data_IF_545955688876
#
_entry.id   IF_545955688876
#
_cell.length_a   1.000
_cell.length_b   1.000
_cell.length_c   1.000
_cell.angle_alpha   90.00
_cell.angle_beta   90.00
_cell.angle_gamma   90.00
#
_symmetry.space_group_name_H-M   'P 1'
#
loop_
_entity.id
_entity.type
_entity.pdbx_description
1 polymer ?
#
# COMPACT_ATOMS: atom_id res chain seq x y z
N UNK A 1 -32.48 -0.26 -23.10
CA UNK A 1 -31.64 0.31 -22.65
C UNK A 1 -30.20 -0.15 -21.74
N UNK A 2 -29.31 0.00 -21.81
CA UNK A 2 -28.44 -0.83 -21.20
C UNK A 2 -28.08 -0.17 -19.77
N UNK A 3 -28.23 -0.64 -19.04
CA UNK A 3 -27.18 -0.56 -17.63
C UNK A 3 -25.88 -0.30 -18.11
N UNK A 4 -25.18 1.13 -17.76
CA UNK A 4 -24.36 1.47 -17.81
C UNK A 4 -23.54 1.05 -16.27
N UNK A 5 -23.60 -0.38 -16.04
CA UNK A 5 -22.87 -0.97 -15.20
C UNK A 5 -21.56 -0.49 -14.68
N UNK A 6 -21.03 0.19 -13.56
CA UNK A 6 -19.81 0.94 -13.11
C UNK A 6 -19.04 2.12 -14.15
N UNK A 7 -18.99 2.96 -13.38
CA UNK A 7 -19.15 4.57 -14.06
C UNK A 7 -17.47 4.51 -14.83
N UNK A 8 -17.82 4.78 -16.29
CA UNK A 8 -16.54 4.71 -17.10
C UNK A 8 -15.35 5.54 -16.85
N UNK A 9 -15.80 6.70 -16.01
CA UNK A 9 -15.43 7.84 -15.16
C UNK A 9 -13.79 7.05 -14.64
N UNK A 10 -13.74 5.79 -13.72
CA UNK A 10 -12.92 5.35 -12.71
C UNK A 10 -12.42 3.88 -13.50
N UNK A 11 -12.36 4.02 -15.15
CA UNK A 11 -11.91 2.93 -15.87
C UNK A 11 -10.45 2.52 -15.77
N UNK A 12 -9.60 3.30 -15.44
CA UNK A 12 -8.41 3.73 -15.48
C UNK A 12 -8.18 3.90 -14.08
N UNK A 13 -8.28 3.50 -13.04
CA UNK A 13 -8.43 3.46 -11.72
C UNK A 13 -8.76 2.15 -10.78
N UNK A 14 -8.32 2.34 -9.81
CA UNK A 14 -8.30 1.00 -8.76
C UNK A 14 -9.86 1.27 -7.97
N UNK A 15 -10.53 2.04 -8.99
CA UNK A 15 -12.24 2.28 -8.23
C UNK A 15 -13.33 2.10 -9.40
N UNK A 16 -14.51 1.60 -8.57
CA UNK A 16 -15.88 1.16 -9.74
C UNK A 16 -16.92 1.51 -9.20
N UNK A 17 -16.93 2.46 -8.07
CA UNK A 17 -17.87 3.05 -7.69
C UNK A 17 -17.92 4.81 -7.42
N UNK A 18 -19.02 5.33 -7.18
CA UNK A 18 -18.84 6.84 -7.04
C UNK A 18 -18.22 7.07 -6.03
N UNK A 19 -17.03 8.28 -5.43
CA UNK A 19 -16.45 8.98 -4.14
C UNK A 19 -17.31 9.07 -3.50
N UNK A 20 -17.32 8.92 -2.27
CA UNK A 20 -17.54 9.62 -1.14
C UNK A 20 -16.81 10.40 -0.16
N UNK A 21 -16.97 10.84 1.05
CA UNK A 21 -16.05 11.60 1.60
C UNK A 21 -14.69 11.17 2.09
N UNK A 22 -14.82 9.49 2.24
CA UNK A 22 -13.26 9.39 2.80
C UNK A 22 -12.48 9.21 1.73
N UNK A 23 -12.86 9.78 0.01
CA UNK A 23 -11.80 8.89 -0.82
C UNK A 23 -11.59 10.06 -1.44
N UNK A 24 -10.55 10.16 -2.34
CA UNK A 24 -10.01 11.27 -3.14
C UNK A 24 -8.94 10.67 -4.49
N UNK A 25 -9.45 11.31 -5.84
CA UNK A 25 -8.06 10.99 -5.92
C UNK A 25 -7.07 11.90 -6.13
N UNK A 26 -5.78 10.81 -5.91
CA UNK A 26 -4.65 11.41 -6.04
C UNK A 26 -3.65 11.08 -7.36
N UNK A 27 -2.55 11.34 -7.60
CA UNK A 27 -1.27 11.37 -8.51
C UNK A 27 -0.41 11.61 -7.90
N UNK A 28 0.69 10.67 -7.55
CA UNK A 28 1.98 10.90 -6.87
C UNK A 28 3.03 10.34 -8.30
N UNK A 29 2.61 10.73 -9.78
CA UNK A 29 3.69 11.00 -10.87
C UNK A 29 3.53 9.32 -11.66
N UNK A 30 2.65 8.62 -11.38
CA UNK A 30 2.26 7.57 -12.24
C UNK A 30 1.12 7.15 -12.67
N UNK A 31 0.21 8.45 -12.40
CA UNK A 31 -0.91 8.18 -12.97
C UNK A 31 -2.69 8.61 -11.69
N UNK A 32 -3.31 8.66 -12.42
CA UNK A 32 -4.43 8.81 -11.24
C UNK A 32 -4.64 7.64 -10.39
N UNK A 33 -4.81 7.51 -9.57
CA UNK A 33 -5.93 6.72 -8.96
C UNK A 33 -6.85 7.26 -7.23
N UNK A 34 -7.31 6.20 -6.72
CA UNK A 34 -8.22 6.56 -5.72
C UNK A 34 -7.86 6.32 -4.63
N UNK A 35 -7.53 7.13 -3.74
CA UNK A 35 -6.59 6.42 -2.20
C UNK A 35 -8.18 7.09 -0.93
N UNK A 36 -8.17 6.33 -0.15
CA UNK A 36 -8.37 6.89 1.15
C UNK A 36 -8.08 7.42 1.67
N UNK A 37 -7.82 8.71 2.35
CA UNK A 37 -7.69 10.05 3.06
C UNK A 37 -6.68 9.81 3.93
N UNK A 38 -7.29 8.31 4.55
CA UNK A 38 -6.31 8.12 6.14
C UNK A 38 -4.72 7.17 5.39
N UNK A 39 -4.82 6.88 4.26
CA UNK A 39 -3.83 6.34 4.30
C UNK A 39 -2.57 6.80 3.13
N UNK A 40 -3.06 8.59 2.55
CA UNK A 40 -2.57 9.09 1.69
C UNK A 40 -1.22 9.18 2.23
N UNK A 41 -0.82 10.00 3.91
CA UNK A 41 0.41 9.77 4.01
C UNK A 41 1.48 8.80 3.75
N UNK A 42 0.87 7.62 4.29
CA UNK A 42 1.46 5.94 3.96
C UNK A 42 1.79 5.84 2.54
N UNK A 43 1.23 6.34 1.68
CA UNK A 43 1.07 6.05 -0.06
C UNK A 43 2.37 7.10 -0.51
N UNK A 44 1.77 8.71 -0.09
CA UNK A 44 2.77 9.02 -0.43
C UNK A 44 4.18 9.00 0.34
N UNK A 45 4.24 8.80 1.09
CA UNK A 45 5.96 8.18 1.62
C UNK A 45 7.04 6.82 1.12
N UNK A 46 5.52 6.23 0.52
CA UNK A 46 6.22 4.91 0.08
C UNK A 46 6.64 5.17 -1.66
N UNK A 47 6.16 6.15 -2.32
CA UNK A 47 6.06 6.82 -3.73
C UNK A 47 7.37 7.93 -3.54
N UNK A 48 7.57 8.12 -2.32
CA UNK A 48 8.64 9.29 -2.21
C UNK A 48 9.89 8.43 -2.11
N UNK A 49 9.77 7.53 -1.40
CA UNK A 49 10.81 6.21 -1.53
C UNK A 49 11.15 5.76 -2.53
N UNK A 50 10.63 6.16 -3.81
CA UNK A 50 10.33 5.29 -5.09
C UNK A 50 9.81 3.71 -5.25
N UNK A 51 9.16 3.13 -4.26
CA UNK A 51 8.34 2.28 -4.13
C UNK A 51 6.96 2.29 -4.86
N UNK A 52 6.85 1.46 -5.66
CA UNK A 52 5.52 0.64 -6.24
C UNK A 52 4.89 0.37 -5.43
N UNK A 53 3.33 0.80 -5.41
CA UNK A 53 1.99 0.34 -4.27
C UNK A 53 1.32 0.26 -5.21
N UNK A 54 0.04 -0.73 -4.88
CA UNK A 54 -1.33 -1.46 -5.36
C UNK A 54 -2.07 -0.72 -4.10
N UNK A 55 -3.29 -0.37 -4.15
CA UNK A 55 -4.36 -0.21 -2.91
C UNK A 55 -5.42 -0.93 -3.50
N UNK A 56 -6.41 -1.30 -2.59
CA UNK A 56 -8.01 -1.31 -2.81
C UNK A 56 -8.42 -1.49 -1.92
N UNK A 57 -10.04 -0.75 -1.86
CA UNK A 57 -10.77 -0.70 -0.72
C UNK A 57 -12.12 -1.48 -1.35
N UNK A 58 -12.24 -2.36 -0.43
CA UNK A 58 -13.56 -3.34 -0.45
C UNK A 58 -14.58 -2.59 0.37
N UNK A 59 -15.82 -2.50 -0.14
CA UNK A 59 -16.99 -1.94 -0.04
C UNK A 59 -17.56 -2.87 1.10
N UNK A 60 -18.52 -2.88 2.32
CA UNK A 60 -18.73 -3.50 2.87
C UNK A 60 -18.00 -4.55 4.53
N UNK A 61 -18.03 -5.67 4.55
CA UNK A 61 -17.20 -6.24 5.78
C UNK A 61 -15.45 -6.55 5.36
N UNK A 62 -15.49 -6.11 4.30
CA UNK A 62 -13.58 -6.52 3.38
C UNK A 62 -13.38 -5.14 3.72
N UNK A 63 -11.93 -5.61 4.76
CA UNK A 63 -10.79 -4.69 4.95
C UNK A 63 -9.94 -3.24 3.98
N UNK A 64 -9.41 -2.69 4.11
CA UNK A 64 -8.63 -2.40 2.67
C UNK A 64 -7.16 -2.67 2.81
N UNK A 65 -6.38 -2.68 1.78
CA UNK A 65 -5.20 -2.63 1.76
C UNK A 65 -4.15 -1.86 1.06
N UNK A 66 -3.33 -1.84 1.41
CA UNK A 66 -1.76 -0.83 0.91
C UNK A 66 -0.96 -1.95 0.72
N UNK A 67 -0.43 -2.60 -0.79
CA UNK A 67 0.70 -3.15 -0.87
C UNK A 67 1.62 -2.70 -1.60
N UNK A 68 2.83 -3.24 -1.89
CA UNK A 68 4.25 -2.59 -2.41
C UNK A 68 4.37 -3.65 -3.49
N UNK A 69 4.68 -3.39 -4.46
CA UNK A 69 4.99 -4.22 -5.29
C UNK A 69 6.72 -4.14 -5.52
N UNK A 70 7.12 -5.76 -5.09
CA UNK A 70 8.25 -5.93 -5.02
C UNK A 70 8.80 -7.14 -5.92
N UNK A 71 9.73 -6.92 -6.48
CA UNK A 71 10.25 -8.22 -7.37
C UNK A 71 11.40 -9.59 -6.52
N UNK A 72 12.03 -10.29 -7.05
CA UNK A 72 12.82 -11.41 -6.53
C UNK A 72 13.25 -11.08 -5.17
N UNK A 73 12.50 -11.03 -3.70
CA UNK A 73 12.75 -10.35 -2.52
C UNK A 73 12.49 -10.89 -1.39
N UNK A 74 12.79 -11.29 -0.78
CA UNK A 74 12.41 -12.03 0.75
C UNK A 74 11.41 -11.23 1.76
N UNK A 75 10.57 -11.26 2.35
CA UNK A 75 9.56 -10.26 2.93
C UNK A 75 9.19 -11.11 3.82
N UNK A 76 10.02 -10.31 5.43
CA UNK A 76 8.92 -10.59 6.22
C UNK A 76 8.47 -10.13 7.18
N UNK A 77 7.86 -10.39 8.44
CA UNK A 77 7.46 -9.54 9.18
C UNK A 77 7.97 -10.55 10.76
N UNK A 78 8.51 -9.34 11.54
CA UNK A 78 8.80 -10.10 12.67
C UNK A 78 9.18 -8.80 12.97
N UNK A 79 9.74 -9.41 15.02
CA UNK A 79 9.70 -8.05 16.18
C UNK A 79 11.29 -8.10 15.62
N UNK A 80 11.04 -6.42 16.05
CA UNK A 80 12.29 -6.06 16.02
C UNK A 80 13.68 -6.55 16.95
N UNK A 81 14.84 -7.10 17.06
CA UNK A 81 15.35 -7.17 17.84
C UNK A 81 17.04 -7.58 17.76
N UNK A 82 17.86 -6.10 17.63
CA UNK A 82 18.66 -5.92 17.49
C UNK A 82 19.67 -6.42 18.31
N UNK A 83 20.23 -7.79 17.98
CA UNK A 83 21.34 -8.05 18.97
C UNK A 83 22.53 -7.05 19.07
N UNK A 84 22.90 -6.70 19.98
CA UNK A 84 24.09 -5.76 20.50
C UNK A 84 24.13 -4.23 19.78
N UNK A 85 22.56 -4.38 20.07
CA UNK A 85 22.21 -2.46 20.01
C UNK A 85 21.28 -2.15 20.98
N UNK A 86 21.79 -2.81 22.29
CA UNK A 86 20.75 -1.90 23.05
C UNK A 86 20.14 -1.02 23.64
N UNK A 87 20.66 0.10 22.64
CA UNK A 87 20.00 1.44 22.68
C UNK A 87 19.12 1.36 21.47
N UNK A 88 18.83 0.81 20.45
CA UNK A 88 17.54 0.98 19.03
C UNK A 88 16.37 0.78 20.01
N UNK A 89 15.90 2.37 19.99
CA UNK A 89 14.71 2.89 20.11
C UNK A 89 13.52 1.99 19.42
N UNK A 90 13.45 0.60 18.24
CA UNK A 90 12.90 0.27 17.54
C UNK A 90 12.73 -1.52 17.88
N UNK A 91 13.79 -1.37 19.13
CA UNK A 91 13.60 -3.14 20.05
C UNK A 91 11.87 -3.27 20.20
N UNK A 92 11.58 -4.37 19.85
CA UNK A 92 9.90 -4.77 20.21
C UNK A 92 9.28 -4.19 19.30
N UNK A 93 9.43 -3.35 17.96
CA UNK A 93 8.60 -2.91 17.60
C UNK A 93 8.38 -4.00 16.47
N UNK A 94 7.37 -3.93 15.89
CA UNK A 94 7.24 -4.66 14.19
C UNK A 94 7.95 -4.16 13.35
N UNK A 95 8.38 -4.55 12.37
CA UNK A 95 8.68 -4.48 11.23
C UNK A 95 8.86 -4.98 9.95
N UNK A 96 8.38 -4.37 9.12
CA UNK A 96 8.71 -5.33 7.76
C UNK A 96 9.65 -5.15 7.02
N UNK A 97 10.50 -6.61 7.09
CA UNK A 97 11.94 -6.94 6.54
C UNK A 97 12.03 -7.79 5.44
N UNK A 98 12.87 -6.28 4.06
CA UNK A 98 13.00 -6.59 2.92
C UNK A 98 14.08 -6.74 2.25
N UNK A 99 14.43 -8.05 2.20
CA UNK A 99 16.09 -8.71 1.90
C UNK A 99 16.53 -9.32 0.65
N UNK A 100 17.68 -8.99 -0.25
CA UNK A 100 17.98 -9.67 -0.84
C UNK A 100 18.58 -10.69 -0.74
N UNK A 101 18.95 -11.88 -1.54
CA UNK A 101 19.70 -12.77 -1.64
C UNK A 101 19.38 -13.74 -0.23
N UNK A 102 18.32 -13.87 0.00
CA UNK A 102 18.29 -15.12 1.52
C UNK A 102 18.67 -16.30 1.15
N UNK A 103 19.73 -16.43 1.28
CA UNK A 103 20.11 -18.13 1.08
C UNK A 103 19.59 -18.99 1.57
N UNK A 104 18.98 -19.72 0.98
CA UNK A 104 18.19 -20.28 1.47
C UNK A 104 18.92 -22.10 2.17
N UNK A 105 18.86 -22.11 3.64
CA UNK A 105 19.54 -22.87 4.44
C UNK A 105 19.00 -24.15 4.16
#
# INVERSE_FOLDING_TARGET
>A
MGELESTDKYRFCNHHHELGDEHEVVDFGDGEFVANKAAIPLLKALNEAGLKTRTHHYTGEGGAFVAILLDDIHVEIKTVNEVDADRTKYNGKKELLLMWNKKTK
#
